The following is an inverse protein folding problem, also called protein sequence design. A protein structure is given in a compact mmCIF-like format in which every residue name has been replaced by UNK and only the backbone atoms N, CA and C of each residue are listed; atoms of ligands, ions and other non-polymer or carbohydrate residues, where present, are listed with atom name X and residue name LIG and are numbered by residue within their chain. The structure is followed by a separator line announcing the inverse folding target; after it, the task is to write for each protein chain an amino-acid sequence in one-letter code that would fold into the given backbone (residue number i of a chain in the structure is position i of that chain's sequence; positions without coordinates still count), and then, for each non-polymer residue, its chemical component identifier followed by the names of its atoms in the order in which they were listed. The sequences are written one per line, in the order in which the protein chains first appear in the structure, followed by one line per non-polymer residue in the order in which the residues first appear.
data_IF_823204248667
#
_entry.id   IF_823204248667
#
_cell.length_a   1.000
_cell.length_b   1.000
_cell.length_c   1.000
_cell.angle_alpha   90.00
_cell.angle_beta   90.00
_cell.angle_gamma   90.00
#
_symmetry.space_group_name_H-M   'P 1'
#
loop_
_entity.id
_entity.type
_entity.pdbx_description
1 polymer ?
#
# COMPACT_ATOMS: atom_id res chain seq x y z
N UNK A 1 -40.03 -54.03 42.48
CA UNK A 1 -39.97 -52.83 43.61
C UNK A 1 -38.86 -51.72 43.48
N UNK A 2 -38.80 -50.43 42.73
CA UNK A 2 -38.15 -49.18 42.58
C UNK A 2 -37.13 -49.48 41.30
N UNK A 3 -37.32 -49.00 40.26
CA UNK A 3 -37.57 -47.44 40.12
C UNK A 3 -35.63 -47.39 39.54
N UNK A 4 -35.87 -47.04 37.86
CA UNK A 4 -34.83 -46.06 37.30
C UNK A 4 -33.61 -45.76 37.34
N UNK A 5 -32.68 -46.04 35.81
CA UNK A 5 -32.33 -45.22 35.64
C UNK A 5 -32.61 -44.99 34.21
N UNK A 6 -32.64 -43.91 33.66
CA UNK A 6 -33.37 -43.77 31.92
C UNK A 6 -32.37 -43.31 31.25
N UNK A 7 -32.45 -44.36 30.27
CA UNK A 7 -32.66 -43.51 28.73
C UNK A 7 -31.68 -42.51 28.72
N UNK A 8 -30.52 -43.32 27.45
CA UNK A 8 -29.39 -42.10 27.23
C UNK A 8 -30.22 -41.27 26.48
N UNK A 9 -28.94 -39.63 26.42
CA UNK A 9 -28.83 -38.71 25.14
C UNK A 9 -27.66 -38.89 24.75
N UNK A 10 -27.46 -38.73 23.32
CA UNK A 10 -26.54 -38.94 22.98
C UNK A 10 -26.16 -36.89 22.91
N UNK A 11 -24.88 -36.62 23.78
CA UNK A 11 -24.34 -35.75 23.96
C UNK A 11 -23.60 -35.53 22.81
N UNK A 12 -24.46 -33.91 22.13
CA UNK A 12 -24.75 -33.43 20.29
C UNK A 12 -23.43 -32.38 20.87
N UNK A 13 -22.51 -32.40 20.03
CA UNK A 13 -21.41 -31.76 19.80
C UNK A 13 -21.74 -30.03 19.57
N UNK A 14 -22.95 -29.85 20.02
CA UNK A 14 -23.78 -28.28 19.91
C UNK A 14 -23.63 -27.68 20.79
N UNK A 15 -23.89 -27.92 22.02
CA UNK A 15 -24.26 -27.47 23.04
C UNK A 15 -22.54 -27.11 23.65
N UNK A 16 -21.59 -26.71 23.25
CA UNK A 16 -20.31 -26.04 23.89
C UNK A 16 -19.89 -25.03 22.76
N UNK A 17 -21.29 -24.32 21.51
CA UNK A 17 -20.59 -23.51 21.25
C UNK A 17 -21.70 -22.16 21.56
N UNK A 18 -22.61 -22.02 22.70
CA UNK A 18 -23.96 -20.96 22.59
C UNK A 18 -23.42 -20.10 23.97
N UNK A 19 -22.34 -20.28 25.03
CA UNK A 19 -22.22 -19.73 26.09
C UNK A 19 -21.38 -18.28 25.84
N UNK A 20 -20.01 -18.43 24.26
CA UNK A 20 -19.33 -17.80 24.17
C UNK A 20 -19.60 -16.76 23.20
N UNK A 21 -21.43 -15.95 23.25
CA UNK A 21 -21.48 -15.05 22.26
C UNK A 21 -22.35 -13.94 22.91
N UNK A 22 -22.82 -13.84 24.13
CA UNK A 22 -22.96 -12.91 24.74
C UNK A 22 -22.32 -11.63 25.17
N UNK A 23 -21.35 -12.16 25.47
CA UNK A 23 -20.37 -10.91 25.99
C UNK A 23 -19.29 -9.89 25.19
N UNK A 24 -19.24 -10.38 24.49
CA UNK A 24 -18.35 -9.28 22.90
C UNK A 24 -20.15 -8.37 22.29
N UNK A 25 -20.89 -8.52 22.85
CA UNK A 25 -22.07 -7.71 21.83
C UNK A 25 -21.97 -6.11 22.15
N UNK A 26 -21.67 -6.12 23.70
CA UNK A 26 -21.58 -4.90 24.34
C UNK A 26 -21.19 -3.71 24.21
N UNK A 27 -19.40 -4.37 23.58
CA UNK A 27 -18.41 -3.29 23.42
C UNK A 27 -18.60 -2.83 21.98
N UNK A 28 -19.15 -3.40 21.16
CA UNK A 28 -19.24 -3.11 19.88
C UNK A 28 -20.41 -1.93 19.25
N UNK A 29 -21.25 -1.54 20.54
CA UNK A 29 -22.48 -0.46 20.28
C UNK A 29 -21.85 0.40 20.82
N UNK A 30 -20.71 0.68 21.94
CA UNK A 30 -20.47 2.17 22.38
C UNK A 30 -19.56 2.81 21.23
N UNK A 31 -18.61 1.98 20.29
CA UNK A 31 -17.83 2.23 19.09
C UNK A 31 -18.72 2.99 18.16
N UNK A 32 -19.90 2.32 17.49
CA UNK A 32 -20.93 2.43 16.62
C UNK A 32 -20.98 3.58 17.36
N UNK A 33 -21.85 4.02 18.29
CA UNK A 33 -22.62 5.27 18.51
C UNK A 33 -21.63 6.80 18.51
N UNK A 34 -20.23 6.61 18.67
CA UNK A 34 -19.21 7.55 18.83
C UNK A 34 -19.42 7.82 17.48
N UNK A 35 -19.14 7.43 16.17
CA UNK A 35 -19.07 7.33 15.19
C UNK A 35 -20.30 7.98 14.36
N UNK A 36 -21.60 8.26 14.82
CA UNK A 36 -22.63 8.89 14.37
C UNK A 36 -22.66 10.51 14.72
N UNK A 37 -22.08 10.80 15.47
CA UNK A 37 -21.61 12.47 15.65
C UNK A 37 -21.23 12.93 14.29
N UNK A 38 -21.97 13.99 13.68
CA UNK A 38 -21.37 14.57 12.67
C UNK A 38 -19.69 15.48 13.26
N UNK A 39 -19.15 15.23 12.25
CA UNK A 39 -17.22 16.12 12.51
C UNK A 39 -17.89 17.22 12.74
N UNK A 40 -17.70 17.90 13.64
CA UNK A 40 -17.66 19.47 13.96
C UNK A 40 -15.99 20.36 13.83
N UNK A 41 -15.18 19.26 12.77
CA UNK A 41 -14.24 20.30 12.24
C UNK A 41 -13.92 20.38 10.89
N UNK A 42 -14.96 20.57 10.21
CA UNK A 42 -14.80 21.65 8.77
C UNK A 42 -14.23 22.68 9.35
N UNK A 43 -12.66 23.34 9.04
CA UNK A 43 -12.23 24.62 8.90
C UNK A 43 -13.12 25.22 7.78
N UNK A 44 -13.89 26.26 8.46
CA UNK A 44 -14.92 27.13 7.81
C UNK A 44 -13.93 28.13 7.15
N UNK A 45 -13.16 28.67 6.26
CA UNK A 45 -12.27 29.56 5.63
C UNK A 45 -13.60 30.37 4.71
N UNK A 46 -13.85 30.73 4.51
CA UNK A 46 -14.78 32.30 4.26
C UNK A 46 -13.93 33.10 4.07
N UNK A 47 -13.60 33.12 2.55
CA UNK A 47 -12.63 34.16 2.25
C UNK A 47 -13.24 33.88 0.48
N UNK A 48 -14.01 34.65 -0.01
CA UNK A 48 -13.78 34.97 -1.67
C UNK A 48 -12.50 35.78 -1.69
N UNK A 49 -11.28 34.48 -2.97
CA UNK A 49 -10.42 35.24 -3.23
C UNK A 49 -10.89 35.72 -4.70
N UNK A 50 -10.85 36.83 -4.72
CA UNK A 50 -10.70 37.39 -6.26
C UNK A 50 -9.30 37.30 -6.85
N UNK A 51 -9.61 36.04 -8.00
CA UNK A 51 -8.57 35.95 -8.75
C UNK A 51 -8.51 37.30 -9.51
N UNK A 52 -7.72 38.29 -9.07
CA UNK A 52 -7.16 39.48 -10.34
C UNK A 52 -6.31 39.02 -11.23
N UNK A 53 -6.61 38.73 -12.79
CA UNK A 53 -5.48 38.26 -13.61
C UNK A 53 -4.37 39.54 -14.01
N UNK A 54 -3.65 39.64 -13.68
CA UNK A 54 -3.07 40.45 -13.77
C UNK A 54 -1.52 39.09 -14.71
N UNK A 55 -1.83 39.25 -16.40
CA UNK A 55 -0.95 38.86 -17.22
C UNK A 55 0.55 40.01 -17.47
N UNK A 56 1.55 38.85 -16.64
CA UNK A 56 2.95 39.28 -16.69
C UNK A 56 3.66 38.55 -17.08
N UNK A 57 3.68 38.51 -18.35
CA UNK A 57 4.77 37.63 -19.40
C UNK A 57 5.94 38.16 -19.17
N UNK A 58 6.96 38.02 -18.03
CA UNK A 58 8.74 37.74 -18.10
C UNK A 58 8.85 36.76 -19.17
N UNK A 59 9.68 36.80 -20.33
CA UNK A 59 10.66 35.52 -20.80
C UNK A 59 12.01 35.54 -19.82
N UNK A 60 11.81 34.47 -19.16
CA UNK A 60 13.20 34.53 -18.61
C UNK A 60 13.62 33.44 -18.91
N UNK A 61 14.45 33.09 -19.78
CA UNK A 61 15.45 31.73 -19.93
C UNK A 61 16.01 30.94 -18.59
N UNK A 62 15.47 30.61 -17.99
CA UNK A 62 15.46 29.87 -16.86
C UNK A 62 16.97 28.69 -17.58
N UNK A 63 17.92 28.58 -16.84
CA UNK A 63 18.48 27.75 -16.23
C UNK A 63 17.98 26.57 -16.03
N UNK A 64 18.45 25.26 -16.25
CA UNK A 64 17.68 24.65 -15.27
C UNK A 64 18.79 24.34 -13.90
N UNK A 65 17.93 24.81 -12.98
CA UNK A 65 18.71 25.04 -11.63
C UNK A 65 17.91 23.59 -11.04
N UNK A 66 18.92 22.82 -10.72
CA UNK A 66 18.70 21.65 -10.04
C UNK A 66 18.95 22.10 -8.34
N UNK A 67 17.64 22.14 -8.09
CA UNK A 67 17.28 22.67 -6.74
C UNK A 67 17.12 20.79 -6.30
N UNK A 68 18.08 20.64 -5.60
CA UNK A 68 18.40 19.30 -5.07
C UNK A 68 17.27 19.28 -3.40
N UNK A 69 16.01 19.93 -3.36
CA UNK A 69 15.38 19.56 -2.29
C UNK A 69 15.67 18.45 -1.74
N UNK A 70 16.35 18.28 -0.72
CA UNK A 70 16.21 16.60 0.16
C UNK A 70 14.59 16.90 0.83
N UNK A 71 14.20 16.11 0.06
CA UNK A 71 12.79 16.03 0.52
C UNK A 71 12.96 15.04 2.10
N UNK A 72 11.74 15.01 3.29
CA UNK A 72 11.88 14.24 4.42
C UNK A 72 11.92 12.88 3.78
N UNK A 73 13.08 11.69 3.92
CA UNK A 73 12.82 10.53 3.55
C UNK A 73 10.89 10.31 4.19
N UNK A 74 10.48 9.82 2.75
CA UNK A 74 9.29 9.11 3.13
C UNK A 74 9.34 8.02 2.52
N UNK A 75 8.52 7.18 4.28
CA UNK A 75 7.79 6.52 5.03
C UNK A 75 7.41 5.28 3.49
N UNK A 76 6.91 3.98 4.16
CA UNK A 76 5.94 3.16 3.66
C UNK A 76 4.77 3.27 3.32
N UNK A 77 4.27 4.09 4.00
CA UNK A 77 2.79 4.32 4.44
C UNK A 77 2.43 5.28 3.12
N UNK A 78 3.63 6.38 3.08
CA UNK A 78 3.52 7.06 1.54
C UNK A 78 4.13 6.79 0.70
N UNK A 79 4.68 5.85 0.14
CA UNK A 79 4.47 4.85 -0.94
C UNK A 79 3.83 3.77 -1.35
N UNK A 80 2.52 3.28 0.13
CA UNK A 80 1.76 2.54 -0.64
C UNK A 80 0.67 4.04 -0.90
N UNK A 81 0.62 5.29 -0.59
CA UNK A 81 -0.82 5.77 -1.29
C UNK A 81 0.25 6.79 -3.07
N UNK A 82 1.13 6.59 -3.12
CA UNK A 82 2.05 6.65 -4.36
C UNK A 82 1.68 5.60 -4.97
N UNK A 83 2.16 4.46 -4.14
CA UNK A 83 1.13 2.99 -5.27
C UNK A 83 -0.54 2.91 -5.69
N UNK A 84 -1.27 3.48 -4.57
CA UNK A 84 -2.36 3.72 -4.76
C UNK A 84 -2.66 4.71 -6.09
N UNK A 85 -2.12 5.89 -5.94
CA UNK A 85 -2.22 6.78 -7.15
C UNK A 85 -1.51 6.44 -8.64
N UNK A 86 -0.13 5.54 -8.39
CA UNK A 86 0.26 4.79 -9.63
C UNK A 86 -1.14 4.22 -10.43
N UNK A 87 -2.23 3.37 -10.04
CA UNK A 87 -3.16 2.84 -9.98
C UNK A 87 -2.88 1.46 -9.11
N UNK A 88 -2.56 1.41 -8.60
CA UNK A 88 -2.24 0.10 -7.98
C UNK A 88 -4.03 -0.52 -7.12
N UNK A 89 -4.37 -1.36 -7.10
CA UNK A 89 -5.48 -2.11 -6.38
C UNK A 89 -5.72 -1.87 -5.21
N UNK A 90 -7.04 -0.92 -4.40
CA UNK A 90 -6.16 -0.65 -3.00
C UNK A 90 -6.67 -1.85 -1.74
N UNK A 91 -7.08 -2.94 -2.78
CA UNK A 91 -7.31 -4.17 -2.18
C UNK A 91 -6.42 -5.10 -2.21
N UNK A 92 -4.80 -4.54 -3.02
CA UNK A 92 -3.44 -4.74 -2.63
C UNK A 92 -2.84 -4.20 -1.28
N UNK A 93 -3.45 -3.47 -0.46
CA UNK A 93 -2.76 -2.52 0.10
C UNK A 93 -1.91 -3.20 1.19
N UNK A 94 -2.20 -4.14 1.88
CA UNK A 94 -2.20 -5.25 2.53
C UNK A 94 -0.56 -5.81 2.34
N UNK A 95 -0.58 -6.17 1.13
CA UNK A 95 0.05 -7.06 -0.16
C UNK A 95 1.72 -6.21 -0.09
N UNK A 96 1.33 -5.56 -0.97
CA UNK A 96 2.11 -4.02 -1.38
C UNK A 96 2.68 -3.20 0.13
N UNK A 97 2.41 -3.41 1.39
CA UNK A 97 3.66 -2.61 2.27
C UNK A 97 4.30 -3.91 2.91
N UNK A 98 3.59 -5.25 2.61
CA UNK A 98 4.23 -6.22 3.17
C UNK A 98 5.85 -6.13 2.24
N UNK A 99 5.53 -5.94 1.27
CA UNK A 99 6.58 -5.97 -0.09
C UNK A 99 7.23 -4.97 0.39
N UNK A 100 7.06 -3.43 0.14
CA UNK A 100 7.83 -2.19 0.47
C UNK A 100 8.63 -2.57 1.33
N UNK A 101 8.22 -3.11 2.54
CA UNK A 101 8.90 -3.70 3.85
C UNK A 101 10.40 -4.39 4.02
N UNK A 102 9.61 -5.68 3.19
CA UNK A 102 10.68 -7.15 2.91
C UNK A 102 11.46 -6.43 2.03
N UNK A 103 11.32 -5.60 0.72
CA UNK A 103 12.16 -5.87 -0.16
C UNK A 103 13.07 -4.89 0.06
N UNK A 104 12.88 -3.47 0.55
CA UNK A 104 13.53 -2.34 0.43
C UNK A 104 14.12 -2.21 1.71
N UNK A 105 12.85 -2.35 2.76
CA UNK A 105 13.10 -1.10 4.26
C UNK A 105 12.11 -0.04 3.58
N UNK A 106 11.51 0.10 2.53
CA UNK A 106 10.64 1.70 2.09
C UNK A 106 12.09 2.32 1.45
N UNK A 107 13.01 1.82 1.39
CA UNK A 107 14.12 2.42 1.14
C UNK A 107 14.46 2.52 -0.46
N UNK A 108 13.91 3.49 -1.27
CA UNK A 108 13.81 3.82 -2.58
C UNK A 108 15.23 3.33 -3.47
N UNK A 109 16.73 3.28 -2.87
CA UNK A 109 17.58 3.49 -3.18
C UNK A 109 18.79 1.98 -2.81
N UNK A 110 17.60 0.73 -2.46
CA UNK A 110 18.23 -0.16 -1.89
C UNK A 110 18.27 -1.07 -3.23
N UNK A 111 19.43 -2.03 -3.06
CA UNK A 111 19.93 -2.70 -4.24
C UNK A 111 20.68 -3.92 -3.73
N UNK A 112 20.18 -4.61 -4.39
CA UNK A 112 20.67 -6.59 -4.17
C UNK A 112 21.52 -6.96 -5.45
N UNK A 113 22.74 -6.32 -5.96
CA UNK A 113 23.99 -6.92 -6.76
C UNK A 113 23.99 -8.55 -6.17
N UNK A 114 23.46 -9.48 -5.52
CA UNK A 114 23.67 -10.59 -5.61
C UNK A 114 23.28 -11.30 -6.70
N UNK A 115 21.62 -10.58 -7.06
CA UNK A 115 20.53 -11.37 -7.59
C UNK A 115 21.12 -11.06 -9.41
N UNK A 116 20.52 -12.03 -9.89
CA UNK A 116 20.74 -12.54 -11.34
C UNK A 116 20.35 -11.04 -11.85
N UNK A 117 21.01 -11.08 -13.48
CA UNK A 117 20.88 -10.41 -14.72
C UNK A 117 21.15 -8.91 -13.94
N UNK A 118 22.51 -8.76 -13.45
CA UNK A 118 22.54 -7.29 -12.90
C UNK A 118 22.02 -6.47 -11.55
N UNK A 119 21.15 -7.30 -10.43
CA UNK A 119 20.57 -7.48 -9.14
C UNK A 119 19.39 -6.56 -9.09
N UNK A 120 18.60 -6.25 -8.74
CA UNK A 120 17.40 -5.96 -8.11
C UNK A 120 17.42 -4.43 -7.23
N UNK A 121 16.48 -3.96 -7.67
CA UNK A 121 16.23 -2.28 -7.33
C UNK A 121 15.31 -1.73 -6.62
N UNK A 122 15.21 -0.72 -6.10
CA UNK A 122 14.30 0.01 -5.72
C UNK A 122 13.37 -0.41 -4.38
N UNK A 123 12.64 0.11 -4.18
CA UNK A 123 10.84 -0.02 -3.43
C UNK A 123 10.60 -1.82 -3.53
N UNK A 124 10.12 -1.96 -4.28
CA UNK A 124 9.98 -2.98 -4.97
C UNK A 124 10.98 -4.32 -5.07
N UNK A 125 12.19 -3.95 -5.36
CA UNK A 125 13.45 -5.03 -5.55
C UNK A 125 13.29 -5.55 -6.90
N UNK A 126 12.94 -4.44 -8.22
CA UNK A 126 12.50 -5.08 -9.07
C UNK A 126 13.73 -5.65 -9.89
N UNK A 127 13.84 -6.94 -10.08
CA UNK A 127 15.23 -7.32 -11.11
C UNK A 127 15.53 -7.17 -12.29
N UNK A 128 16.72 -6.81 -12.70
CA UNK A 128 16.98 -6.56 -13.77
C UNK A 128 17.02 -7.65 -15.19
N UNK A 129 16.44 -8.57 -14.78
CA UNK A 129 15.89 -10.11 -15.84
C UNK A 129 14.57 -9.46 -16.83
N UNK A 130 14.26 -7.75 -15.76
CA UNK A 130 12.90 -7.28 -16.50
C UNK A 130 13.14 -5.98 -16.95
N UNK A 131 14.93 -5.71 -17.71
CA UNK A 131 15.15 -4.68 -18.83
C UNK A 131 14.38 -4.47 -19.41
N UNK A 132 14.44 -5.60 -20.52
CA UNK A 132 13.57 -5.71 -22.26
C UNK A 132 12.42 -5.05 -22.40
N UNK A 133 11.42 -5.84 -21.24
CA UNK A 133 10.28 -5.59 -21.89
C UNK A 133 9.97 -4.48 -20.62
N UNK A 134 10.73 -3.60 -19.78
CA UNK A 134 10.77 -2.56 -18.75
C UNK A 134 10.77 -1.19 -20.27
N UNK A 135 11.98 -1.56 -20.93
CA UNK A 135 12.15 -0.47 -22.30
C UNK A 135 11.00 -0.20 -22.78
N UNK A 136 10.68 -1.67 -23.55
CA UNK A 136 9.78 -1.67 -24.67
C UNK A 136 8.32 -0.77 -23.99
N UNK A 137 8.14 -0.96 -23.25
CA UNK A 137 6.89 -0.44 -22.55
C UNK A 137 7.16 0.94 -22.08
N UNK A 138 8.28 1.10 -22.46
CA UNK A 138 8.42 2.86 -22.34
C UNK A 138 8.63 3.16 -20.54
N UNK A 139 8.80 2.62 -19.30
CA UNK A 139 8.68 2.60 -18.20
C UNK A 139 10.60 2.72 -17.74
N UNK A 140 11.39 2.49 -18.24
CA UNK A 140 12.49 2.94 -17.62
C UNK A 140 13.72 3.01 -19.38
N UNK A 141 14.83 3.79 -19.12
CA UNK A 141 15.61 3.82 -20.60
C UNK A 141 17.01 3.01 -20.12
N UNK A 142 17.26 2.83 -18.37
CA UNK A 142 18.03 2.29 -18.22
C UNK A 142 17.96 1.36 -16.48
N UNK A 143 18.28 1.03 -16.29
CA UNK A 143 18.09 -0.25 -14.89
C UNK A 143 18.11 0.60 -14.22
N UNK A 144 18.59 2.20 -13.99
CA UNK A 144 19.04 2.83 -12.63
C UNK A 144 17.63 3.47 -12.50
N UNK A 145 16.75 3.87 -13.81
CA UNK A 145 15.89 4.47 -13.29
C UNK A 145 14.42 3.69 -11.91
N UNK A 146 15.13 2.53 -11.68
CA UNK A 146 14.17 1.66 -10.95
C UNK A 146 14.74 2.25 -9.50
N UNK A 147 15.98 3.63 -9.36
CA UNK A 147 16.07 3.45 -8.12
C UNK A 147 14.96 5.06 -8.14
N UNK A 148 14.38 5.50 -9.34
CA UNK A 148 13.54 7.08 -8.66
C UNK A 148 12.08 6.17 -8.47
N UNK A 149 11.04 6.26 -7.34
CA UNK A 149 10.51 5.63 -6.64
C UNK A 149 9.10 5.60 -7.65
N UNK A 150 8.91 6.31 -8.13
CA UNK A 150 7.52 6.49 -9.35
C UNK A 150 7.70 5.38 -10.05
N UNK A 151 8.86 5.48 -10.61
CA UNK A 151 9.09 4.97 -11.68
C UNK A 151 9.06 3.18 -11.37
N UNK A 152 9.65 2.84 -10.12
CA UNK A 152 9.92 1.87 -9.54
C UNK A 152 8.67 0.71 -9.42
N UNK A 153 7.42 1.91 -8.54
CA UNK A 153 6.33 1.84 -8.24
C UNK A 153 5.45 1.06 -9.24
N UNK A 154 5.60 1.70 -10.72
CA UNK A 154 5.15 1.44 -11.98
C UNK A 154 5.35 0.52 -12.24
N UNK A 155 6.69 0.19 -12.32
CA UNK A 155 7.58 -1.28 -13.13
C UNK A 155 6.92 -2.30 -12.45
N UNK A 156 7.21 -1.88 -11.14
CA UNK A 156 6.33 -3.22 -10.27
C UNK A 156 5.05 -3.11 -10.51
N UNK A 157 4.00 -2.33 -10.63
CA UNK A 157 2.79 -2.31 -11.11
C UNK A 157 2.21 -3.20 -12.25
N UNK A 158 3.47 -2.97 -13.42
CA UNK A 158 3.54 -3.65 -14.66
C UNK A 158 4.00 -4.94 -14.63
N UNK A 159 5.19 -5.40 -13.93
CA UNK A 159 5.52 -6.50 -13.52
C UNK A 159 4.09 -7.29 -12.83
N UNK A 160 3.24 -6.85 -11.85
CA UNK A 160 2.26 -7.20 -11.00
C UNK A 160 1.13 -7.76 -12.15
N UNK A 161 0.60 -7.01 -12.98
CA UNK A 161 -0.13 -7.31 -14.02
C UNK A 161 0.19 -8.01 -14.76
N UNK A 162 1.52 -8.53 -14.86
CA UNK A 162 1.79 -9.98 -16.16
C UNK A 162 2.19 -11.20 -15.08
N UNK A 163 2.22 -11.06 -14.08
CA UNK A 163 2.16 -12.15 -12.86
C UNK A 163 1.74 -12.47 -12.14
N UNK A 164 1.44 -11.05 -11.29
CA UNK A 164 1.00 -11.15 -10.31
C UNK A 164 2.05 -10.80 -8.97
N UNK A 165 1.68 -11.24 -7.95
CA UNK A 165 2.35 -11.67 -6.86
C UNK A 165 3.45 -12.40 -6.71
N UNK A 166 3.62 -13.71 -7.81
CA UNK A 166 4.24 -14.56 -8.11
C UNK A 166 5.78 -14.64 -7.92
N UNK A 167 5.58 -12.84 -8.71
CA UNK A 167 7.44 -12.51 -8.72
C UNK A 167 7.95 -12.28 -7.93
N UNK A 168 7.73 -12.04 -6.43
CA UNK A 168 8.16 -11.61 -5.44
C UNK A 168 7.77 -12.96 -4.41
N UNK A 169 9.29 -13.36 -4.22
CA UNK A 169 8.54 -14.85 -3.19
C UNK A 169 8.28 -14.57 -1.87
N UNK A 170 7.04 -14.34 -1.71
CA UNK A 170 6.04 -14.21 -0.33
C UNK A 170 5.87 -15.44 0.39
N UNK A 171 6.24 -15.37 2.19
CA UNK A 171 5.90 -16.39 2.41
C UNK A 171 3.98 -16.80 2.85
N UNK A 172 4.04 -18.14 2.46
CA UNK A 172 2.16 -18.50 2.71
C UNK A 172 2.12 -18.15 4.09
N UNK A 173 0.22 -17.58 4.33
CA UNK A 173 0.32 -16.77 5.33
C UNK A 173 -0.32 -18.53 6.73
#
# INVERSE_FOLDING_TARGET
MGNALPIGEKMSYLTIKIGAWFISGLAAFTLLWDASKPSDSQPVTSGQVTITLTSIVPTTTVAPATTTITAAPKGCMEYLNDAILAGWPISESPTILRVLQRESACNPLAFNGKDRSGGSRGLFQVNGAHKSWLIEDGIITKLDDLFYPDVNIKAALHLWHKVGWQAWNLPSE
#
